data_IF_313443723460
#
_entry.id   IF_313443723460
#
_cell.length_a   1.000
_cell.length_b   1.000
_cell.length_c   1.000
_cell.angle_alpha   90.00
_cell.angle_beta   90.00
_cell.angle_gamma   90.00
#
_symmetry.space_group_name_H-M   'P 1'
#
loop_
_entity.id
_entity.type
_entity.pdbx_description
1 polymer ?
#
# COMPACT_ATOMS: atom_id res chain seq x y z
N UNK A 1 7.93 14.79 -16.90
CA UNK A 1 6.87 14.35 -16.03
C UNK A 1 7.03 13.39 -15.01
N UNK A 2 6.40 13.65 -13.65
CA UNK A 2 6.61 13.11 -12.82
C UNK A 2 5.52 12.24 -11.65
N UNK A 3 6.41 10.79 -12.05
CA UNK A 3 5.39 9.62 -11.90
C UNK A 3 4.86 9.52 -10.39
N UNK A 4 3.94 9.15 -10.42
CA UNK A 4 3.84 8.92 -9.14
C UNK A 4 3.43 7.37 -8.83
N UNK A 5 3.71 6.67 -7.58
CA UNK A 5 3.40 5.19 -6.80
C UNK A 5 2.85 5.37 -5.84
N UNK A 6 1.67 4.65 -5.40
CA UNK A 6 0.82 4.83 -4.50
C UNK A 6 1.40 3.23 -4.00
N UNK A 7 1.31 3.68 -2.20
CA UNK A 7 1.38 2.93 -1.09
C UNK A 7 0.31 2.47 -0.44
N UNK A 8 0.35 1.04 -0.02
CA UNK A 8 -1.00 0.64 0.62
C UNK A 8 -0.39 0.01 2.33
N UNK A 9 -0.77 0.36 2.77
CA UNK A 9 -0.39 -0.30 4.41
C UNK A 9 -1.16 -0.81 5.16
N UNK A 10 -1.39 -1.99 5.57
CA UNK A 10 -1.82 -2.67 6.12
C UNK A 10 -1.26 -3.10 7.60
N UNK A 11 -2.42 -3.18 8.03
CA UNK A 11 -1.62 -3.32 10.23
C UNK A 11 -2.47 -4.80 10.27
N UNK A 12 -1.34 -5.72 10.97
CA UNK A 12 -1.76 -6.94 11.33
C UNK A 12 -0.92 -7.00 13.00
N UNK A 13 -1.85 -8.54 13.20
CA UNK A 13 -1.13 -8.95 14.87
C UNK A 13 0.05 -8.56 15.09
N UNK A 14 0.97 -8.67 13.73
CA UNK A 14 1.92 -9.71 14.14
C UNK A 14 2.96 -8.08 13.52
N UNK A 15 2.35 -6.86 13.37
CA UNK A 15 3.13 -5.67 12.77
C UNK A 15 2.29 -5.43 11.49
N UNK A 16 3.53 -4.48 10.73
CA UNK A 16 2.74 -3.38 9.40
C UNK A 16 3.49 -3.98 8.47
N UNK A 17 2.15 -4.15 7.17
CA UNK A 17 2.88 -4.76 5.83
C UNK A 17 2.77 -3.55 4.33
N UNK A 18 2.96 -3.06 4.07
CA UNK A 18 3.02 -2.23 2.82
C UNK A 18 3.21 -2.62 1.45
N UNK A 19 2.56 -2.26 0.53
CA UNK A 19 2.98 -2.90 -0.96
C UNK A 19 2.21 -1.52 -1.58
N UNK A 20 3.00 -1.79 -2.89
CA UNK A 20 2.87 -0.78 -4.17
C UNK A 20 1.49 -1.08 -4.76
N UNK A 21 1.07 -0.28 -5.40
CA UNK A 21 -0.20 -0.31 -6.61
C UNK A 21 0.33 0.98 -7.80
N UNK A 22 0.10 0.40 -8.49
CA UNK A 22 0.93 1.27 -10.04
C UNK A 22 2.42 0.96 -10.23
N UNK A 23 2.68 -0.39 -10.00
CA UNK A 23 4.46 -0.21 -10.24
C UNK A 23 4.47 -1.41 -11.06
N UNK A 24 5.25 -1.61 -11.83
CA UNK A 24 5.33 -3.04 -12.58
C UNK A 24 5.56 -4.01 -12.06
N UNK A 25 5.72 -5.11 -11.25
CA UNK A 25 5.95 -6.19 -10.65
C UNK A 25 5.78 -6.07 -9.34
N UNK A 26 6.09 -7.14 -7.85
CA UNK A 26 5.34 -6.96 -6.18
C UNK A 26 7.10 -6.07 -5.74
N UNK A 27 6.22 -5.42 -5.36
CA UNK A 27 7.18 -4.32 -4.03
C UNK A 27 6.55 -4.57 -2.80
N UNK A 28 6.85 -5.24 -1.94
CA UNK A 28 6.43 -5.00 -0.20
C UNK A 28 7.44 -4.80 0.43
N UNK A 29 7.24 -4.25 1.80
CA UNK A 29 7.85 -3.91 2.80
C UNK A 29 7.28 -4.17 4.39
N UNK A 30 7.69 -4.62 5.01
CA UNK A 30 7.28 -4.53 7.02
C UNK A 30 7.87 -4.04 7.69
N UNK A 31 7.46 -3.95 8.79
CA UNK A 31 8.20 -3.36 10.03
C UNK A 31 6.95 -3.84 11.15
N UNK A 32 7.47 -3.38 12.56
CA UNK A 32 6.60 -3.59 13.59
C UNK A 32 6.09 -2.72 13.66
N UNK A 33 6.56 -1.45 13.20
CA UNK A 33 5.48 -0.10 13.11
C UNK A 33 5.48 0.29 12.10
N UNK A 34 4.54 1.33 12.26
CA UNK A 34 4.29 2.26 10.58
C UNK A 34 4.98 2.62 9.59
N UNK A 35 5.76 3.63 10.13
CA UNK A 35 7.50 3.95 9.80
C UNK A 35 8.23 3.29 9.52
N UNK A 36 8.35 1.54 9.99
CA UNK A 36 9.04 0.87 9.31
C UNK A 36 8.88 0.20 8.32
N UNK A 37 7.68 -0.12 8.03
CA UNK A 37 6.83 -1.16 6.74
C UNK A 37 6.77 0.33 5.72
N UNK A 38 7.30 1.59 5.94
CA UNK A 38 6.70 2.68 4.88
C UNK A 38 8.73 2.86 5.04
N UNK A 39 8.80 2.70 5.65
CA UNK A 39 11.08 3.05 4.82
C UNK A 39 11.17 2.11 4.46
N UNK A 40 10.74 0.48 4.78
CA UNK A 40 11.08 -0.33 4.17
C UNK A 40 10.35 -0.49 2.77
N UNK A 41 9.28 -0.10 2.59
CA UNK A 41 8.53 -0.57 0.80
C UNK A 41 9.12 0.68 0.05
N UNK A 42 9.59 2.04 0.64
CA UNK A 42 10.16 3.12 0.06
C UNK A 42 11.72 2.78 -0.19
N UNK A 43 12.47 1.89 0.59
CA UNK A 43 13.84 1.33 -0.25
C UNK A 43 13.83 0.76 -1.09
N UNK A 44 12.52 -0.46 -0.84
CA UNK A 44 12.30 -1.38 -2.09
C UNK A 44 11.74 -0.48 -3.34
N UNK A 45 11.45 0.44 -3.06
CA UNK A 45 10.30 0.97 -4.71
C UNK A 45 11.85 1.69 -5.35
N UNK A 46 12.50 2.40 -4.19
CA UNK A 46 13.91 2.81 -4.89
C UNK A 46 14.66 2.03 -5.86
N UNK A 47 15.16 1.04 -4.92
CA UNK A 47 15.75 -0.70 -5.42
C UNK A 47 15.39 -0.53 -6.90
N UNK A 48 14.15 -0.95 -6.86
CA UNK A 48 13.21 -1.61 -7.85
C UNK A 48 13.49 -0.79 -8.95
N UNK A 49 13.33 0.47 -9.06
CA UNK A 49 13.29 1.11 -10.16
C UNK A 49 14.84 1.65 -10.24
N UNK A 50 15.95 1.52 -9.59
CA UNK A 50 17.43 1.40 -10.29
C UNK A 50 17.60 0.25 -10.84
N UNK A 51 17.23 -0.67 -10.59
CA UNK A 51 17.50 -1.83 -11.11
C UNK A 51 16.78 -1.92 -12.53
N UNK A 52 15.56 -1.50 -12.76
CA UNK A 52 15.03 -1.92 -13.99
C UNK A 52 13.89 -0.56 -14.92
N UNK A 53 14.80 0.66 -14.12
CA UNK A 53 14.01 1.49 -15.40
C UNK A 53 13.55 2.15 -14.41
N UNK A 54 13.02 3.70 -14.56
CA UNK A 54 11.52 4.15 -14.70
C UNK A 54 10.00 3.67 -15.39
N UNK A 55 10.78 2.89 -16.54
CA UNK A 55 9.32 2.35 -17.21
C UNK A 55 8.47 1.55 -16.28
N UNK A 56 9.11 1.19 -15.28
CA UNK A 56 8.32 0.00 -14.04
C UNK A 56 7.08 1.24 -13.47
N UNK A 57 7.19 1.96 -13.55
CA UNK A 57 6.15 2.84 -13.08
C UNK A 57 5.47 3.20 -13.74
N UNK A 58 3.86 2.75 -13.44
CA UNK A 58 2.88 2.37 -15.20
C UNK A 58 2.07 3.63 -14.70
N UNK A 59 1.31 4.03 -15.88
CA UNK A 59 0.62 4.68 -15.75
C UNK A 59 -0.33 4.38 -15.14
N UNK A 60 -1.27 4.74 -13.76
CA UNK A 60 -2.46 4.56 -12.75
C UNK A 60 -3.92 4.46 -13.67
N UNK A 61 -4.39 3.82 -14.22
CA UNK A 61 -5.43 4.16 -14.31
C UNK A 61 -6.29 5.05 -13.24
N UNK A 62 -7.31 5.52 -13.47
CA UNK A 62 -7.89 6.29 -12.14
C UNK A 62 -9.13 5.72 -11.77
N UNK A 63 -8.56 3.97 -10.80
CA UNK A 63 -9.53 3.13 -10.65
C UNK A 63 -9.74 2.99 -9.03
N UNK A 64 -9.35 4.59 -8.14
CA UNK A 64 -9.43 4.81 -6.85
C UNK A 64 -10.09 6.27 -6.97
N UNK A 65 -10.58 6.80 -7.80
CA UNK A 65 -11.04 8.06 -8.01
C UNK A 65 -10.76 8.99 -6.70
N UNK A 66 -11.79 10.20 -6.37
CA UNK A 66 -11.56 10.82 -5.27
C UNK A 66 -11.49 10.23 -4.36
N UNK A 67 -11.56 8.77 -4.22
CA UNK A 67 -11.81 7.99 -2.65
C UNK A 67 -10.41 8.08 -2.19
N UNK A 68 -9.91 8.97 -2.17
CA UNK A 68 -8.35 9.03 -0.92
C UNK A 68 -8.79 7.57 0.71
N UNK A 69 -8.51 6.46 0.47
CA UNK A 69 -8.38 5.97 1.37
C UNK A 69 -7.47 6.14 2.58
N UNK A 70 -7.75 7.03 3.23
CA UNK A 70 -7.09 7.77 4.37
C UNK A 70 -7.37 7.10 5.75
N UNK A 71 -6.96 5.77 5.63
CA UNK A 71 -7.11 4.80 6.83
C UNK A 71 -8.09 3.76 6.76
N UNK A 72 -7.88 2.89 5.38
CA UNK A 72 -8.85 2.00 5.31
C UNK A 72 -8.48 1.29 4.75
N UNK A 73 -8.51 -0.04 5.77
CA UNK A 73 -8.24 -1.48 5.65
C UNK A 73 -8.72 -2.05 4.22
N UNK A 74 -8.31 -2.99 3.49
CA UNK A 74 -9.21 -3.24 2.47
C UNK A 74 -9.15 -4.74 2.96
N UNK A 75 -10.59 -4.95 2.98
CA UNK A 75 -11.10 -6.39 2.90
C UNK A 75 -11.09 -7.32 1.68
N UNK A 76 -9.83 -8.20 2.20
CA UNK A 76 -9.54 -8.88 1.05
C UNK A 76 -11.26 -10.16 0.67
N UNK A 77 -11.92 -10.17 1.25
CA UNK A 77 -13.19 -11.00 0.68
C UNK A 77 -13.77 -9.97 0.59
N UNK A 78 -14.07 -8.64 0.72
CA UNK A 78 -14.74 -7.31 -0.37
C UNK A 78 -14.07 -6.35 -0.52
N UNK A 79 -13.48 -5.99 -1.33
CA UNK A 79 -13.02 -5.02 -2.12
C UNK A 79 -13.65 -3.51 -2.03
N UNK A 80 -14.85 -3.65 -1.98
CA UNK A 80 -15.99 -3.09 -2.72
C UNK A 80 -16.17 -1.90 -1.80
N UNK A 81 -16.23 -2.19 -0.41
CA UNK A 81 -15.93 -1.59 1.33
C UNK A 81 -14.87 -1.67 2.56
N UNK A 82 -14.41 -0.37 2.15
CA UNK A 82 -13.18 -0.16 3.17
C UNK A 82 -13.87 -0.12 4.07
N UNK A 83 -13.25 -0.74 5.35
CA UNK A 83 -13.55 -0.47 6.60
C UNK A 83 -12.60 0.64 7.34
N UNK A 84 -12.79 1.46 7.93
CA UNK A 84 -12.08 2.78 8.69
C UNK A 84 -11.14 2.16 9.75
N UNK A 85 -10.08 2.46 10.06
CA UNK A 85 -9.09 1.86 10.84
C UNK A 85 -9.97 2.37 12.64
N UNK A 86 -10.61 3.46 12.70
CA UNK A 86 -11.41 3.62 13.90
C UNK A 86 -12.79 2.64 14.41
N UNK A 87 -13.12 1.73 13.01
CA UNK A 87 -14.31 0.79 13.29
C UNK A 87 -13.71 -0.54 13.81
N UNK A 88 -12.51 -0.99 14.04
CA UNK A 88 -11.50 -1.99 14.74
C UNK A 88 -12.16 -2.82 15.66
N UNK A 89 -13.01 -1.83 16.96
CA UNK A 89 -13.64 -2.70 17.93
C UNK A 89 -14.67 -3.39 18.08
N UNK A 90 -15.12 -3.91 16.83
CA UNK A 90 -15.98 -4.82 16.71
C UNK A 90 -16.09 -5.78 15.70
N UNK A 91 -15.07 -6.22 15.81
CA UNK A 91 -15.08 -8.03 15.49
C UNK A 91 -13.96 -9.00 16.59
N UNK A 92 -14.72 -9.52 17.42
CA UNK A 92 -14.97 -10.01 18.47
C UNK A 92 -15.87 -11.27 18.76
N UNK A 93 -16.21 -11.80 18.49
CA UNK A 93 -17.26 -13.43 18.10
C UNK A 93 -18.94 -12.51 18.39
#
# INVERSE_FOLDING_TARGET
MTKKVRIVVEQHPDGFVAYTVGLAGIVIGEGDTYEEAVADVRSAIAFHIETFGEDVVLDEPDIFGEHLLKGSVLRYDDPTEPVAVDDWEVLTD
#
